data_IF_192233217473
#
_entry.id   IF_192233217473
#
_cell.length_a   1.000
_cell.length_b   1.000
_cell.length_c   1.000
_cell.angle_alpha   90.00
_cell.angle_beta   90.00
_cell.angle_gamma   90.00
#
_symmetry.space_group_name_H-M   'P 1'
#
loop_
_entity.id
_entity.type
_entity.pdbx_description
1 polymer ?
#
# COMPACT_ATOMS: atom_id res chain seq x y z
N UNK A 1 -29.05 -17.51 0.04
CA UNK A 1 -28.64 -15.86 0.35
C UNK A 1 -28.71 -15.43 1.48
N UNK A 2 -29.41 -15.84 3.11
CA UNK A 2 -29.45 -15.61 4.28
C UNK A 2 -28.13 -15.89 4.88
N UNK A 3 -27.55 -17.33 4.33
CA UNK A 3 -26.70 -17.86 4.44
C UNK A 3 -25.14 -17.12 4.35
N UNK A 4 -25.26 -16.11 3.18
CA UNK A 4 -24.34 -15.70 2.52
C UNK A 4 -24.42 -14.15 3.27
N UNK A 5 -25.48 -13.57 3.39
CA UNK A 5 -25.86 -12.18 4.40
C UNK A 5 -25.38 -12.23 5.62
N UNK A 6 -25.21 -13.56 6.66
CA UNK A 6 -25.15 -13.71 8.01
C UNK A 6 -23.64 -14.24 7.88
N UNK A 7 -22.92 -14.91 6.85
CA UNK A 7 -21.68 -14.80 7.07
C UNK A 7 -20.66 -13.77 6.71
N UNK A 8 -21.27 -12.56 6.26
CA UNK A 8 -20.60 -11.17 5.78
C UNK A 8 -20.44 -10.26 6.87
N UNK A 9 -22.21 -10.55 7.78
CA UNK A 9 -22.07 -10.22 9.18
C UNK A 9 -21.08 -10.27 10.14
N UNK A 10 -20.63 -11.49 10.23
CA UNK A 10 -19.82 -12.02 11.40
C UNK A 10 -18.73 -11.82 10.69
N UNK A 11 -17.97 -11.86 9.61
CA UNK A 11 -16.63 -11.41 9.28
C UNK A 11 -16.44 -9.94 9.64
N UNK A 12 -17.36 -9.02 9.38
CA UNK A 12 -17.22 -7.45 9.89
C UNK A 12 -17.63 -7.16 11.12
N UNK A 13 -18.34 -8.69 11.91
CA UNK A 13 -18.36 -8.24 13.36
C UNK A 13 -19.58 -6.83 13.72
N UNK A 14 -20.82 -6.79 12.39
CA UNK A 14 -21.81 -5.71 12.78
C UNK A 14 -22.48 -6.61 13.93
N UNK A 15 -22.69 -5.54 14.53
CA UNK A 15 -23.86 -4.98 15.51
C UNK A 15 -25.25 -4.63 14.79
N UNK A 16 -25.98 -5.23 15.83
CA UNK A 16 -28.04 -4.07 15.26
C UNK A 16 -27.32 -2.50 15.45
N UNK A 17 -28.01 -1.58 14.82
CA UNK A 17 -27.46 -0.62 13.92
C UNK A 17 -26.83 -0.24 13.51
N UNK A 18 -25.49 -1.00 13.29
CA UNK A 18 -24.45 -0.81 12.17
C UNK A 18 -25.13 -0.89 10.70
N UNK A 19 -24.62 -0.25 9.94
CA UNK A 19 -24.83 -0.24 8.08
C UNK A 19 -23.31 -0.66 7.66
N UNK A 20 -23.40 -1.36 6.89
CA UNK A 20 -22.05 -1.96 5.96
C UNK A 20 -22.07 -1.18 4.41
N UNK A 21 -21.42 -0.58 4.11
CA UNK A 21 -20.91 -0.08 3.09
C UNK A 21 -20.18 -0.92 1.96
N UNK A 22 -20.30 -1.14 0.40
CA UNK A 22 -19.40 -2.71 -0.32
C UNK A 22 -18.74 -1.43 -1.25
N UNK A 23 -17.79 -2.07 -1.95
CA UNK A 23 -17.33 -1.23 -2.98
C UNK A 23 -16.62 -2.56 -3.84
N UNK A 24 -17.27 -2.35 -5.08
CA UNK A 24 -16.79 -3.86 -6.20
C UNK A 24 -16.49 -3.48 -7.11
N UNK A 25 -15.03 -3.07 -7.47
CA UNK A 25 -14.64 -3.03 -8.44
C UNK A 25 -13.07 -3.36 -8.75
N UNK A 26 -12.02 -2.76 -9.81
CA UNK A 26 -10.85 -2.56 -9.09
C UNK A 26 -9.83 -2.64 -8.19
N UNK A 27 -9.07 -3.39 -7.25
CA UNK A 27 -8.56 -3.05 -5.93
C UNK A 27 -8.16 -1.83 -6.06
N UNK A 28 -7.61 -1.17 -6.55
CA UNK A 28 -7.10 0.18 -6.83
C UNK A 28 -8.76 1.73 -6.17
N UNK A 29 -9.38 1.07 -7.56
CA UNK A 29 -10.49 1.97 -7.33
C UNK A 29 -11.55 1.97 -5.69
N UNK A 30 -11.46 0.74 -5.39
CA UNK A 30 -12.13 0.33 -4.21
C UNK A 30 -11.31 0.51 -2.75
N UNK A 31 -10.23 0.61 -2.86
CA UNK A 31 -9.42 1.18 -1.75
C UNK A 31 -9.22 2.51 -1.68
N UNK A 32 -8.99 3.33 -2.20
CA UNK A 32 -9.54 4.64 -2.88
C UNK A 32 -10.99 5.45 -2.69
N UNK A 33 -11.98 4.94 -2.95
CA UNK A 33 -12.99 5.45 -2.84
C UNK A 33 -13.85 4.53 -1.59
N UNK A 34 -13.52 3.30 -0.23
CA UNK A 34 -13.87 3.25 0.70
C UNK A 34 -12.92 3.92 1.82
N UNK A 35 -11.36 4.08 0.92
CA UNK A 35 -10.53 4.77 1.91
C UNK A 35 -11.30 5.95 2.40
N UNK A 36 -11.44 6.95 1.31
CA UNK A 36 -12.29 8.61 0.96
C UNK A 36 -13.23 8.22 2.35
N UNK A 37 -14.31 7.44 2.05
CA UNK A 37 -15.48 7.25 2.73
C UNK A 37 -15.53 7.48 4.09
N UNK A 38 -14.55 6.12 4.71
CA UNK A 38 -14.18 5.68 5.87
C UNK A 38 -14.15 7.00 6.46
N UNK A 39 -13.05 8.15 5.63
CA UNK A 39 -12.23 9.01 6.74
C UNK A 39 -13.64 10.19 6.69
N UNK A 40 -14.17 10.19 5.53
CA UNK A 40 -15.76 11.17 5.31
C UNK A 40 -16.06 11.04 6.59
N UNK A 41 -17.19 9.07 6.98
CA UNK A 41 -17.57 8.99 7.55
C UNK A 41 -17.47 9.44 9.22
N UNK A 42 -16.08 9.12 9.49
CA UNK A 42 -15.28 9.22 10.69
C UNK A 42 -15.54 10.96 10.78
N UNK A 43 -14.93 11.77 10.50
CA UNK A 43 -15.33 13.11 10.34
C UNK A 43 -16.70 13.67 10.33
N UNK A 44 -17.72 13.20 9.80
CA UNK A 44 -18.88 13.77 10.12
C UNK A 44 -19.25 13.28 11.05
N UNK A 45 -19.11 11.77 11.99
CA UNK A 45 -20.28 11.22 13.36
C UNK A 45 -18.74 11.10 14.35
N UNK A 46 -17.60 12.70 14.62
CA UNK A 46 -16.21 12.70 15.34
C UNK A 46 -16.32 11.36 15.81
N UNK A 47 -15.94 10.29 14.98
CA UNK A 47 -15.30 8.93 15.38
C UNK A 47 -13.94 9.08 15.60
N UNK A 48 -12.78 10.20 15.76
CA UNK A 48 -11.46 9.82 16.19
C UNK A 48 -11.56 9.84 17.58
N UNK A 49 -10.37 8.81 18.09
CA UNK A 49 -10.12 8.56 19.31
C UNK A 49 -9.19 9.42 20.11
N UNK A 50 -8.17 9.97 19.29
CA UNK A 50 -7.11 10.50 19.58
C UNK A 50 -6.49 11.20 18.81
N UNK A 51 -6.09 12.53 19.73
CA UNK A 51 -5.76 13.75 18.83
C UNK A 51 -3.97 13.51 17.92
N UNK A 52 -2.96 12.93 18.38
CA UNK A 52 -2.01 12.27 17.96
C UNK A 52 -2.04 10.67 17.48
N UNK A 53 -1.77 10.12 16.30
CA UNK A 53 -1.37 9.07 15.83
C UNK A 53 -0.29 8.84 14.31
N UNK A 54 0.64 8.95 15.21
CA UNK A 54 1.90 8.57 14.34
C UNK A 54 2.18 7.46 13.89
N UNK A 55 2.81 7.05 12.68
CA UNK A 55 2.64 5.51 12.41
C UNK A 55 3.93 5.63 11.34
N UNK A 56 4.60 4.64 11.26
CA UNK A 56 5.76 4.44 10.60
C UNK A 56 5.05 3.07 9.46
N UNK A 57 5.00 3.64 8.14
CA UNK A 57 4.56 2.45 6.66
C UNK A 57 6.32 1.80 6.30
N UNK A 58 6.13 0.71 6.14
CA UNK A 58 7.62 0.14 5.80
C UNK A 58 6.65 -1.15 4.64
N UNK A 59 7.84 -1.81 4.12
CA UNK A 59 7.17 -2.77 3.45
C UNK A 59 6.78 -2.48 1.72
N UNK A 60 6.86 -1.05 1.92
CA UNK A 60 6.18 -1.12 0.22
C UNK A 60 7.06 -1.82 -1.01
N UNK A 61 5.89 -2.29 -1.90
CA UNK A 61 6.78 -2.50 -2.92
C UNK A 61 7.53 -1.71 -3.68
N UNK A 62 8.96 -2.62 -4.32
CA UNK A 62 9.58 -2.03 -5.26
C UNK A 62 9.40 -1.50 -6.06
N UNK A 63 8.60 -2.18 -6.89
CA UNK A 63 7.67 -1.67 -8.42
C UNK A 63 6.38 -1.22 -8.25
N UNK A 64 5.75 -0.81 -9.16
CA UNK A 64 4.44 -0.92 -9.53
C UNK A 64 4.84 -1.33 -10.96
N UNK A 65 3.20 -2.22 -11.36
CA UNK A 65 3.18 -2.19 -12.55
C UNK A 65 1.78 -1.59 -13.48
N UNK A 66 2.97 -0.71 -14.76
CA UNK A 66 1.66 0.22 -15.77
C UNK A 66 0.65 -1.05 -16.25
N UNK A 67 -0.26 -0.49 -17.28
CA UNK A 67 -0.96 -0.91 -17.88
C UNK A 67 -0.65 -1.86 -19.31
N UNK A 68 0.66 -1.84 -19.81
CA UNK A 68 1.28 -1.86 -20.48
C UNK A 68 2.21 -3.31 -20.13
N UNK A 69 2.15 -3.52 -18.68
CA UNK A 69 3.19 -4.22 -18.06
C UNK A 69 4.85 -3.71 -17.71
N UNK A 70 4.99 -2.82 -18.28
CA UNK A 70 6.37 -2.16 -17.60
C UNK A 70 6.67 -2.04 -16.22
N UNK A 71 7.23 -1.88 -15.44
CA UNK A 71 7.41 -1.86 -14.71
C UNK A 71 8.39 -0.02 -14.09
N UNK A 72 7.66 0.43 -13.24
CA UNK A 72 8.28 1.48 -12.56
C UNK A 72 8.69 1.44 -11.27
N UNK A 73 9.59 2.16 -10.86
CA UNK A 73 10.22 2.46 -9.32
C UNK A 73 9.13 2.64 -8.78
N UNK A 74 8.60 2.77 -7.58
CA UNK A 74 7.56 3.47 -6.69
C UNK A 74 7.94 4.96 -6.30
N UNK A 75 9.17 4.72 -5.37
CA UNK A 75 9.76 5.33 -4.77
C UNK A 75 10.96 6.44 -6.03
N UNK A 76 11.87 6.11 -6.28
CA UNK A 76 13.01 6.54 -7.03
C UNK A 76 13.86 4.91 -6.96
N UNK A 77 14.69 4.70 -8.38
CA UNK A 77 15.36 3.90 -8.64
C UNK A 77 16.35 3.92 -8.00
N UNK A 78 16.83 4.95 -7.27
CA UNK A 78 18.43 4.28 -5.83
C UNK A 78 17.86 3.82 -4.93
N UNK A 79 16.57 3.36 -4.66
CA UNK A 79 16.16 2.85 -3.53
C UNK A 79 16.66 1.02 -3.29
N UNK A 80 17.09 0.74 -2.37
CA UNK A 80 17.64 -0.46 -1.95
C UNK A 80 16.33 -1.44 -1.63
N UNK A 81 16.27 -2.67 -2.74
CA UNK A 81 15.03 -4.07 -2.62
C UNK A 81 15.82 -4.47 -1.46
N UNK A 82 14.86 -5.27 -0.57
CA UNK A 82 14.43 -6.07 0.50
C UNK A 82 15.73 -7.55 0.23
N UNK A 83 15.74 -7.80 -1.43
CA UNK A 83 16.12 -8.80 -2.00
C UNK A 83 17.62 -8.91 -2.38
N UNK A 84 18.37 -9.68 -2.56
CA UNK A 84 19.74 -9.58 -3.67
C UNK A 84 19.19 -9.75 -4.98
N UNK A 85 20.44 -9.05 -5.86
CA UNK A 85 20.16 -8.96 -7.18
C UNK A 85 19.64 -9.88 -8.18
N UNK A 86 19.94 -11.35 -8.10
CA UNK A 86 19.80 -12.46 -8.56
C UNK A 86 18.34 -12.75 -8.19
N UNK A 87 18.02 -12.29 -6.89
CA UNK A 87 16.12 -12.56 -6.71
C UNK A 87 15.49 -11.80 -7.20
N UNK A 88 16.04 -10.61 -7.48
CA UNK A 88 14.79 -9.54 -7.56
C UNK A 88 14.67 -9.63 -9.00
N UNK A 89 15.30 -10.12 -9.66
CA UNK A 89 15.17 -10.66 -11.33
C UNK A 89 13.99 -11.71 -11.69
N UNK A 90 13.83 -12.20 -10.59
CA UNK A 90 12.87 -13.38 -10.55
C UNK A 90 11.65 -13.05 -9.72
N UNK A 91 11.81 -12.08 -8.84
CA UNK A 91 10.54 -11.93 -7.98
C UNK A 91 10.38 -10.09 -8.20
N UNK A 92 10.43 -9.40 -9.35
CA UNK A 92 10.39 -8.01 -9.38
C UNK A 92 8.90 -7.34 -8.77
N UNK A 93 7.47 -8.54 -9.36
CA UNK A 93 6.21 -7.96 -9.01
C UNK A 93 6.54 -7.88 -7.88
N UNK A 94 6.58 -8.93 -6.54
CA UNK A 94 6.55 -8.80 -5.58
C UNK A 94 7.48 -8.34 -4.01
N UNK A 95 8.59 -8.40 -5.17
CA UNK A 95 9.65 -7.25 -4.35
C UNK A 95 9.28 -6.55 -3.74
N UNK A 96 9.63 -6.10 -1.82
CA UNK A 96 9.38 -5.33 -1.28
C UNK A 96 10.76 -4.08 -1.35
N UNK A 97 10.33 -3.01 -0.80
CA UNK A 97 11.67 -2.39 -0.86
C UNK A 97 12.16 -1.68 0.67
N UNK A 98 13.31 -1.60 0.91
CA UNK A 98 13.65 -0.90 2.16
C UNK A 98 13.30 0.44 2.06
N UNK A 99 12.43 0.82 1.97
CA UNK A 99 11.44 2.42 1.88
C UNK A 99 10.65 2.41 3.32
N UNK A 100 10.43 3.91 3.79
CA UNK A 100 9.67 4.13 4.80
C UNK A 100 8.89 5.06 4.97
N UNK A 101 8.10 5.79 5.39
CA UNK A 101 7.26 6.80 5.52
C UNK A 101 7.03 6.82 6.92
N UNK A 102 6.43 8.15 7.16
CA UNK A 102 5.96 8.80 8.64
C UNK A 102 5.64 9.29 8.36
N UNK A 103 3.66 9.14 8.92
CA UNK A 103 2.87 9.43 8.85
C UNK A 103 1.62 9.99 10.12
N UNK A 104 1.30 10.54 10.25
CA UNK A 104 0.43 11.28 11.16
C UNK A 104 -1.01 11.99 10.94
N UNK A 105 -1.88 11.36 11.61
CA UNK A 105 -3.31 11.96 11.63
C UNK A 105 -3.18 11.68 9.75
N UNK A 106 -2.81 10.65 9.22
CA UNK A 106 -3.35 10.23 7.77
C UNK A 106 -2.80 10.90 6.76
N UNK A 107 -1.62 11.92 7.45
CA UNK A 107 -0.73 12.85 6.33
C UNK A 107 0.28 12.52 6.69
N UNK A 108 1.10 12.48 5.18
CA UNK A 108 2.49 12.24 5.38
C UNK A 108 2.92 12.83 5.81
N UNK A 109 4.18 12.74 6.32
CA UNK A 109 5.18 13.94 7.15
C UNK A 109 6.31 14.41 6.46
N UNK A 110 6.90 12.94 6.18
CA UNK A 110 8.01 12.64 5.76
C UNK A 110 8.33 11.25 5.33
N UNK A 111 9.70 11.10 4.38
CA UNK A 111 9.64 9.85 3.88
C UNK A 111 11.27 9.54 3.65
N UNK A 112 11.49 8.23 3.45
CA UNK A 112 13.38 7.88 2.95
C UNK A 112 13.28 6.34 2.80
N UNK A 113 14.19 6.30 2.56
CA UNK A 113 14.54 4.80 2.18
C UNK A 113 16.21 4.65 2.21
N UNK A 114 16.90 3.21 2.77
CA UNK A 114 18.23 3.04 2.33
C UNK A 114 18.59 2.75 0.81
N UNK A 115 19.53 3.35 0.51
CA UNK A 115 20.03 3.54 -0.79
C UNK A 115 20.99 2.74 -1.09
N UNK A 116 20.47 2.11 -2.53
CA UNK A 116 21.13 1.46 -3.24
C UNK A 116 22.79 1.33 -3.88
N UNK A 117 24.21 0.92 -2.90
CA UNK A 117 25.64 1.16 -3.00
C UNK A 117 26.27 -0.08 -3.50
N UNK A 118 25.13 -1.34 -3.85
CA UNK A 118 26.01 -2.12 -5.10
C UNK A 118 25.96 -1.78 -6.74
N UNK A 119 27.04 -1.82 -7.15
CA UNK A 119 26.91 -1.76 -8.76
C UNK A 119 25.81 -2.16 -9.73
N UNK A 120 26.34 -4.02 -9.35
CA UNK A 120 25.47 -4.81 -9.52
C UNK A 120 23.93 -4.49 -9.49
N UNK A 121 23.64 -4.31 -8.31
CA UNK A 121 22.22 -4.16 -7.42
C UNK A 121 21.48 -2.80 -8.45
N UNK A 122 22.07 -1.99 -8.51
CA UNK A 122 21.62 -0.83 -9.25
C UNK A 122 21.66 -0.83 -11.04
N UNK A 123 22.44 -2.08 -11.56
CA UNK A 123 22.32 -2.22 -12.87
C UNK A 123 21.26 -3.38 -12.69
N UNK A 124 20.74 -3.86 -12.55
CA UNK A 124 19.24 -5.06 -12.15
C UNK A 124 18.45 -3.69 -12.20
N UNK A 125 18.40 -2.99 -11.39
CA UNK A 125 17.12 -2.44 -10.86
C UNK A 125 16.72 -1.49 -11.95
N UNK A 126 18.01 -1.05 -12.42
CA UNK A 126 17.88 0.14 -14.21
C UNK A 126 17.53 -1.05 -15.33
N UNK A 127 17.90 -2.34 -15.29
CA UNK A 127 17.69 -2.59 -16.36
C UNK A 127 16.12 -4.07 -16.12
N UNK A 128 15.16 -3.71 -14.66
CA UNK A 128 13.80 -4.07 -14.78
C UNK A 128 13.37 -3.12 -15.03
N UNK A 129 13.60 -1.56 -14.82
CA UNK A 129 12.67 -0.41 -15.52
C UNK A 129 13.10 -0.33 -16.88
N UNK A 130 13.64 -1.04 -17.26
CA UNK A 130 13.72 -0.73 -19.29
C UNK A 130 14.80 0.43 -19.71
N UNK A 131 15.89 0.42 -18.67
CA UNK A 131 16.70 1.27 -18.92
C UNK A 131 18.31 0.83 -18.88
#
# INVERSE_FOLDING_TARGET
>A
MQAVTQSIIDKVNAKTGDIIFFGADKIKIVNEALGNLREKIAKDLDLYTCQWAPIWVIDFPMFDANDDGSLNAIHHPFTAPSVDAKTLESTATTALSRAYDLVINGSEVGGGSIRIHQVAMQQTVIKIIGY
#
